data_IF_681890989319
#
_entry.id   IF_681890989319
#
_cell.length_a   1.000
_cell.length_b   1.000
_cell.length_c   1.000
_cell.angle_alpha   90.00
_cell.angle_beta   90.00
_cell.angle_gamma   90.00
#
_symmetry.space_group_name_H-M   'P 1'
#
loop_
_entity.id
_entity.type
_entity.pdbx_description
1 polymer ?
#
# COMPACT_ATOMS: atom_id res chain seq x y z
N UNK A 1 15.65 -18.80 -22.53
CA UNK A 1 15.88 -17.00 -22.81
C UNK A 1 16.47 -16.46 -22.47
N UNK A 2 16.67 -16.60 -20.82
CA UNK A 2 16.90 -15.50 -19.51
C UNK A 2 18.41 -15.88 -19.76
N UNK A 3 18.95 -17.20 -20.09
CA UNK A 3 20.42 -17.17 -19.67
C UNK A 3 21.10 -15.93 -20.96
N UNK A 4 20.81 -15.88 -21.84
CA UNK A 4 21.00 -15.49 -23.36
C UNK A 4 21.22 -13.29 -22.67
N UNK A 5 20.02 -13.21 -21.79
CA UNK A 5 19.93 -11.72 -21.58
C UNK A 5 21.49 -11.89 -20.24
N UNK A 6 21.51 -12.37 -19.43
CA UNK A 6 22.48 -12.62 -18.41
C UNK A 6 23.77 -12.34 -18.96
N UNK A 7 23.76 -13.08 -20.38
CA UNK A 7 25.26 -13.02 -20.62
C UNK A 7 25.49 -11.64 -21.73
N UNK A 8 24.70 -11.79 -22.15
CA UNK A 8 24.82 -10.00 -23.33
C UNK A 8 24.93 -8.95 -21.62
N UNK A 9 23.89 -8.81 -20.78
CA UNK A 9 24.14 -7.93 -19.94
C UNK A 9 25.38 -7.65 -19.41
N UNK A 10 26.01 -9.31 -19.03
CA UNK A 10 27.10 -9.52 -18.34
C UNK A 10 28.74 -8.63 -19.57
N UNK A 11 28.41 -9.23 -20.98
CA UNK A 11 29.52 -8.51 -21.80
C UNK A 11 29.20 -7.07 -22.09
N UNK A 12 27.92 -6.19 -21.93
CA UNK A 12 28.33 -5.04 -22.21
C UNK A 12 28.96 -4.32 -20.69
N UNK A 13 28.68 -4.85 -19.55
CA UNK A 13 29.46 -4.20 -18.62
C UNK A 13 30.66 -4.84 -18.35
N UNK A 14 31.13 -5.41 -18.62
CA UNK A 14 32.38 -5.59 -18.87
C UNK A 14 33.21 -5.16 -20.25
N UNK A 15 32.73 -4.85 -21.00
CA UNK A 15 33.07 -4.38 -22.53
C UNK A 15 33.35 -2.20 -22.12
N UNK A 16 32.71 -1.93 -20.91
CA UNK A 16 32.94 -0.29 -21.07
C UNK A 16 33.85 -0.39 -19.99
N UNK A 17 34.74 1.50 -20.43
CA UNK A 17 35.46 1.92 -20.05
C UNK A 17 35.66 1.60 -18.73
N UNK A 18 37.04 1.40 -17.64
CA UNK A 18 37.00 1.37 -16.42
C UNK A 18 36.47 2.41 -15.71
N UNK A 19 36.55 4.32 -15.62
CA UNK A 19 36.20 5.06 -15.63
C UNK A 19 34.94 5.22 -15.43
N UNK A 20 34.16 4.75 -16.69
CA UNK A 20 32.63 4.97 -16.75
C UNK A 20 31.66 3.97 -15.85
N UNK A 21 32.67 2.49 -16.11
CA UNK A 21 32.19 1.75 -14.87
C UNK A 21 32.34 2.08 -13.24
N UNK A 22 32.94 3.14 -12.96
CA UNK A 22 33.34 3.54 -11.46
C UNK A 22 32.25 4.76 -11.24
N UNK A 23 31.77 5.76 -12.43
CA UNK A 23 30.75 6.38 -12.33
C UNK A 23 29.58 5.57 -12.20
N UNK A 24 29.29 4.40 -12.80
CA UNK A 24 28.28 3.71 -12.94
C UNK A 24 27.89 2.96 -11.33
N UNK A 25 29.43 2.66 -11.05
CA UNK A 25 28.69 2.16 -9.18
C UNK A 25 28.51 2.82 -8.64
N UNK A 26 28.84 4.29 -8.24
CA UNK A 26 28.85 5.28 -7.37
C UNK A 26 27.74 5.97 -7.75
N UNK A 27 26.74 5.52 -8.68
CA UNK A 27 25.32 5.81 -8.50
C UNK A 27 24.95 4.83 -8.25
N UNK A 28 24.96 3.49 -7.91
CA UNK A 28 23.86 2.69 -7.61
C UNK A 28 23.70 2.71 -6.41
N UNK A 29 24.31 3.14 -5.15
CA UNK A 29 23.82 3.63 -4.16
C UNK A 29 22.51 5.01 -4.26
N UNK A 30 22.65 5.43 -4.89
CA UNK A 30 21.60 6.48 -4.75
C UNK A 30 20.54 5.94 -5.53
N UNK A 31 20.57 4.97 -6.57
CA UNK A 31 19.59 4.71 -7.11
C UNK A 31 19.19 3.76 -6.45
N UNK A 32 19.41 2.77 -5.30
CA UNK A 32 18.86 1.90 -4.36
C UNK A 32 17.97 2.42 -3.61
N UNK A 33 18.74 3.61 -2.82
CA UNK A 33 18.19 4.74 -1.96
C UNK A 33 16.83 5.12 -2.76
N UNK A 34 16.63 6.09 -3.93
CA UNK A 34 15.38 6.32 -4.35
C UNK A 34 13.98 5.37 -4.74
N UNK A 35 14.84 4.01 -5.33
CA UNK A 35 14.03 2.40 -4.93
C UNK A 35 13.39 3.05 -3.93
N UNK A 36 14.36 2.63 -2.71
CA UNK A 36 13.63 2.25 -1.71
C UNK A 36 12.94 3.24 -1.07
N UNK A 37 12.53 4.56 -1.31
CA UNK A 37 12.10 5.39 -0.70
C UNK A 37 10.68 5.69 -1.22
N UNK A 38 10.93 5.70 -2.47
CA UNK A 38 9.63 5.46 -3.74
C UNK A 38 8.95 4.41 -3.11
N UNK A 39 9.36 3.38 -2.95
CA UNK A 39 8.65 1.80 -2.48
C UNK A 39 8.11 2.19 -1.26
N UNK A 40 8.54 2.92 -0.39
CA UNK A 40 8.15 3.06 0.93
C UNK A 40 6.72 4.31 0.77
N UNK A 41 7.49 5.09 0.03
CA UNK A 41 5.86 6.28 0.21
C UNK A 41 4.34 5.64 -0.96
N UNK A 42 4.97 5.32 -2.02
CA UNK A 42 3.83 4.19 -2.72
C UNK A 42 2.95 3.21 -1.32
N UNK A 43 4.09 2.38 -0.76
CA UNK A 43 3.41 1.56 0.24
C UNK A 43 2.72 2.21 1.32
N UNK A 44 3.38 3.09 1.75
CA UNK A 44 2.58 3.90 3.07
C UNK A 44 1.03 4.21 2.65
N UNK A 45 1.02 5.14 1.02
CA UNK A 45 0.07 5.35 0.42
C UNK A 45 -0.97 4.49 0.21
N UNK A 46 -0.28 3.27 -0.10
CA UNK A 46 -1.49 2.11 -0.38
C UNK A 46 -1.87 1.69 1.27
N UNK A 47 -1.57 1.50 1.96
CA UNK A 47 -1.57 1.38 3.72
C UNK A 47 -2.71 2.04 3.68
N UNK A 48 -2.58 3.88 3.96
CA UNK A 48 -3.11 4.62 3.91
C UNK A 48 -4.62 5.07 3.58
N UNK A 49 -4.59 4.44 2.19
CA UNK A 49 -5.61 4.58 1.82
C UNK A 49 -6.83 3.35 1.78
N UNK A 50 -5.98 2.38 2.40
CA UNK A 50 -7.04 1.05 2.75
C UNK A 50 -7.53 1.54 4.34
N UNK A 51 -6.51 2.39 4.98
CA UNK A 51 -7.02 2.15 6.36
C UNK A 51 -8.19 3.65 6.11
N UNK A 52 -8.24 4.45 4.89
CA UNK A 52 -9.23 6.24 4.96
C UNK A 52 -10.30 5.76 4.91
N UNK A 53 -11.02 4.32 4.29
CA UNK A 53 -12.73 4.04 4.66
C UNK A 53 -12.55 3.18 5.61
N UNK A 54 -12.08 1.92 6.02
CA UNK A 54 -11.94 1.27 6.90
C UNK A 54 -11.61 1.73 8.62
N UNK A 55 -13.33 2.38 9.06
CA UNK A 55 -12.98 2.74 10.64
C UNK A 55 -12.62 1.24 11.31
N UNK A 56 -12.50 0.34 11.16
CA UNK A 56 -12.18 -0.80 11.16
C UNK A 56 -10.81 -1.16 11.04
N UNK A 57 -9.69 -1.28 12.64
CA UNK A 57 -8.81 -1.24 12.86
C UNK A 57 -7.97 0.03 12.42
N UNK A 58 -7.51 0.66 13.13
CA UNK A 58 -6.48 1.86 12.98
C UNK A 58 -4.76 1.39 13.10
N UNK A 59 -4.46 -0.06 13.07
CA UNK A 59 -3.63 -0.90 12.48
C UNK A 59 -3.37 -2.24 11.92
N UNK A 60 -3.61 -2.14 11.17
CA UNK A 60 -3.65 -3.33 10.07
C UNK A 60 -2.33 -4.18 10.99
N UNK A 61 -2.10 -5.69 11.75
CA UNK A 61 -0.87 -5.89 11.68
C UNK A 61 -0.49 -6.79 10.75
N UNK A 62 0.32 -7.31 10.54
CA UNK A 62 0.46 -8.60 9.59
C UNK A 62 0.08 -9.78 10.63
N UNK A 63 0.36 -10.02 11.59
CA UNK A 63 0.24 -10.61 12.85
C UNK A 63 -0.92 -10.73 13.75
N UNK A 64 -2.05 -9.77 13.59
CA UNK A 64 -2.50 -9.64 14.54
C UNK A 64 -4.51 -9.04 13.58
N UNK A 65 -5.45 -10.24 13.38
CA UNK A 65 -6.74 -9.59 13.54
C UNK A 65 -7.38 -9.04 15.30
N UNK A 66 -8.70 -8.51 14.77
CA UNK A 66 -9.46 -7.82 15.92
C UNK A 66 -9.67 -8.78 16.91
N UNK A 67 -9.90 -8.78 18.31
CA UNK A 67 -10.65 -9.85 18.95
C UNK A 67 -11.91 -10.16 18.42
N UNK A 68 -12.69 -11.06 17.99
CA UNK A 68 -13.96 -11.64 18.28
C UNK A 68 -15.11 -10.39 19.02
N UNK A 69 -14.74 -10.02 20.34
CA UNK A 69 -15.34 -9.84 21.30
C UNK A 69 -15.36 -7.71 20.50
N UNK A 70 -14.39 -7.18 19.67
CA UNK A 70 -14.31 -5.71 19.48
C UNK A 70 -14.92 -6.09 17.99
N UNK A 71 -14.78 -7.32 17.11
CA UNK A 71 -15.45 -7.08 16.08
C UNK A 71 -16.77 -7.23 16.20
N UNK A 72 -17.68 -7.73 17.47
CA UNK A 72 -19.22 -7.62 17.92
C UNK A 72 -19.74 -6.69 18.60
N UNK A 73 -18.86 -6.13 18.79
CA UNK A 73 -18.99 -4.76 19.29
C UNK A 73 -19.26 -3.72 18.31
N UNK A 74 -18.26 -3.86 17.32
CA UNK A 74 -18.46 -2.48 16.39
C UNK A 74 -20.04 -3.25 15.58
N UNK A 75 -19.89 -4.36 15.30
CA UNK A 75 -21.34 -4.85 14.39
C UNK A 75 -22.92 -4.44 15.39
N UNK A 76 -22.71 -4.40 16.61
CA UNK A 76 -23.86 -4.04 17.20
C UNK A 76 -23.86 -2.41 17.03
N UNK A 77 -22.41 -1.85 17.10
CA UNK A 77 -22.68 -0.11 16.92
C UNK A 77 -22.86 0.29 15.40
N UNK A 78 -22.74 -0.55 14.50
CA UNK A 78 -23.22 0.27 12.90
C UNK A 78 -24.40 -0.76 13.18
N UNK A 79 -25.52 -1.45 13.82
CA UNK A 79 -26.60 -1.73 13.74
C UNK A 79 -27.48 -0.89 14.40
N UNK A 80 -27.05 -0.36 15.47
CA UNK A 80 -27.48 0.95 16.47
C UNK A 80 -27.60 2.24 15.62
N UNK A 81 -26.50 2.27 14.93
CA UNK A 81 -26.49 3.38 14.14
C UNK A 81 -27.71 3.68 13.00
N UNK A 82 -27.07 2.55 12.30
CA UNK A 82 -28.15 1.91 10.94
C UNK A 82 -29.53 2.64 11.79
N UNK A 83 -30.17 1.84 12.66
CA UNK A 83 -31.51 1.97 13.01
C UNK A 83 -32.06 3.31 13.64
N UNK A 84 -31.05 3.93 14.27
CA UNK A 84 -30.75 5.70 14.56
C UNK A 84 -31.63 6.20 13.19
N UNK A 85 -30.18 6.33 12.05
CA UNK A 85 -30.68 6.76 11.15
C UNK A 85 -31.56 6.59 9.79
N UNK A 86 -32.28 5.22 10.26
CA UNK A 86 -33.52 5.01 9.95
C UNK A 86 -34.84 5.51 10.08
N UNK A 87 -34.90 5.93 11.44
CA UNK A 87 -35.72 6.42 12.73
C UNK A 87 -35.60 8.02 11.75
N UNK A 88 -34.46 8.89 11.53
CA UNK A 88 -34.01 10.12 11.42
C UNK A 88 -34.07 10.37 9.91
N UNK A 89 -34.63 9.67 9.08
CA UNK A 89 -34.44 9.83 7.87
C UNK A 89 -36.46 10.45 7.38
N UNK A 90 -36.25 12.10 7.39
CA UNK A 90 -37.06 12.48 6.93
C UNK A 90 -38.19 11.73 5.67
N UNK A 91 -38.70 10.85 5.32
CA UNK A 91 -39.90 10.89 4.49
C UNK A 91 -39.88 11.87 3.66
N UNK A 92 -39.42 12.22 3.14
CA UNK A 92 -39.77 13.36 1.64
C UNK A 92 -40.70 12.82 1.07
N UNK A 93 -41.91 13.10 1.56
CA UNK A 93 -43.43 12.99 0.54
C UNK A 93 -43.26 13.04 -0.87
N UNK A 94 -42.53 12.96 -1.91
CA UNK A 94 -42.49 12.48 -3.32
C UNK A 94 -43.55 12.40 -3.25
N UNK A 95 -44.88 13.55 -3.66
CA UNK A 95 -46.23 13.02 -4.75
C UNK A 95 -45.80 13.25 -6.01
N UNK A 96 -46.12 12.20 -6.54
CA UNK A 96 -45.50 12.09 -8.27
C UNK A 96 -44.56 12.79 -8.69
#
# INVERSE_FOLDING_TARGET
MMRKKWRSLREWWYGKPEQERKRLRSFIPLVLYTVAVVYGVIYLSILNSVNRYNRGETVKNWYSGDTPEIVAAREQEEKEMKESYSKLRKRVTGGR
#
